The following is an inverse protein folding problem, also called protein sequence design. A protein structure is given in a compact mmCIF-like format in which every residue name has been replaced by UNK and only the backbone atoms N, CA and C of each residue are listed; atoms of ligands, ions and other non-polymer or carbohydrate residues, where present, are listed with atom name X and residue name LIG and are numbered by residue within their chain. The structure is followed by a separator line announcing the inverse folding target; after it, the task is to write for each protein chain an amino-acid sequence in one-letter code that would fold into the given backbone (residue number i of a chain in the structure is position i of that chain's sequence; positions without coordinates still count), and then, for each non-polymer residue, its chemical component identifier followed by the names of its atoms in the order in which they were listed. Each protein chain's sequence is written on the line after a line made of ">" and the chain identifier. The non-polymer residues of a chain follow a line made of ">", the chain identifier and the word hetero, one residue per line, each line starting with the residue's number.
data_IF_505928413622
#
_entry.id   IF_505928413622
#
_cell.length_a   1.000
_cell.length_b   1.000
_cell.length_c   1.000
_cell.angle_alpha   90.00
_cell.angle_beta   90.00
_cell.angle_gamma   90.00
#
_symmetry.space_group_name_H-M   'P 1'
#
loop_
_entity.id
_entity.type
_entity.pdbx_description
1 polymer ?
#
# COMPACT_ATOMS: atom_id res chain seq x y z
N UNK A 1 -3.92 -17.54 -11.39
CA UNK A 1 -5.33 -17.81 -11.26
C UNK A 1 -5.66 -17.03 -10.36
N UNK A 2 -5.30 -16.69 -9.24
CA UNK A 2 -6.02 -16.21 -8.15
C UNK A 2 -6.71 -14.61 -7.67
N UNK A 3 -6.21 -13.70 -8.84
CA UNK A 3 -7.17 -12.35 -8.96
C UNK A 3 -8.08 -12.39 -10.13
N UNK A 4 -9.40 -13.26 -10.11
CA UNK A 4 -9.78 -13.42 -11.50
C UNK A 4 -11.27 -13.02 -11.35
N UNK A 5 -11.97 -11.78 -10.27
CA UNK A 5 -12.81 -11.76 -10.50
C UNK A 5 -13.09 -10.09 -11.43
N UNK A 6 -13.30 -9.74 -13.01
CA UNK A 6 -13.17 -9.05 -13.86
C UNK A 6 -13.90 -7.99 -12.82
N UNK A 7 -14.98 -7.44 -12.35
CA UNK A 7 -15.33 -6.60 -11.86
C UNK A 7 -15.49 -5.62 -10.51
N UNK A 8 -14.48 -6.20 -9.55
CA UNK A 8 -14.14 -5.61 -8.76
C UNK A 8 -13.07 -5.52 -8.49
N UNK A 9 -12.45 -3.80 -7.55
CA UNK A 9 -11.44 -3.16 -7.27
C UNK A 9 -10.21 -3.99 -6.71
N UNK A 10 -9.23 -4.11 -6.72
CA UNK A 10 -8.64 -5.04 -5.97
C UNK A 10 -7.70 -4.11 -5.21
N UNK A 11 -7.91 -4.56 -4.47
CA UNK A 11 -6.61 -3.57 -2.82
C UNK A 11 -5.91 -4.82 -2.27
N UNK A 12 -4.41 -4.59 -2.55
CA UNK A 12 -3.42 -5.24 -2.09
C UNK A 12 -2.59 -4.93 -0.75
N UNK A 13 -2.23 -5.25 0.15
CA UNK A 13 -1.75 -4.99 0.91
C UNK A 13 -0.46 -6.41 1.25
N UNK A 14 0.74 -5.98 1.58
CA UNK A 14 1.85 -6.93 1.68
C UNK A 14 3.05 -6.96 2.90
N UNK A 15 3.32 -7.57 3.51
CA UNK A 15 3.89 -7.66 4.69
C UNK A 15 4.37 -8.02 5.78
N UNK A 16 4.85 -8.62 7.06
CA UNK A 16 4.54 -8.85 8.21
C UNK A 16 3.08 -9.04 9.15
N UNK A 17 2.13 -10.17 9.27
CA UNK A 17 0.89 -9.66 10.05
C UNK A 17 1.58 -9.45 11.42
N UNK A 18 2.02 -8.14 11.67
CA UNK A 18 2.19 -7.51 13.47
C UNK A 18 1.58 -6.51 13.56
N UNK A 19 1.63 -5.79 14.63
CA UNK A 19 0.64 -4.98 15.12
C UNK A 19 0.92 -3.80 14.63
N UNK A 20 2.12 -3.27 14.02
CA UNK A 20 2.21 -1.62 13.91
C UNK A 20 2.22 -1.91 11.81
N UNK A 21 1.73 -2.53 11.31
CA UNK A 21 1.48 -2.84 9.75
C UNK A 21 -0.40 -2.43 9.97
N UNK A 22 -0.75 -2.35 10.76
CA UNK A 22 -2.44 -1.83 10.75
C UNK A 22 -3.38 -2.39 9.77
N UNK A 23 -3.08 -3.80 9.99
CA UNK A 23 -3.95 -4.87 9.22
C UNK A 23 -5.53 -4.84 9.72
N UNK A 24 -5.14 -4.61 11.06
CA UNK A 24 -7.01 -4.67 11.96
C UNK A 24 -7.87 -3.77 11.64
N UNK A 25 -6.77 -2.65 11.41
CA UNK A 25 -7.60 -1.22 10.60
C UNK A 25 -8.07 -0.91 9.60
N UNK A 26 -7.07 -2.03 8.81
CA UNK A 26 -7.23 -2.45 7.25
C UNK A 26 -8.80 -2.77 7.61
N UNK A 27 -8.79 -3.93 7.72
CA UNK A 27 -10.12 -5.11 7.90
C UNK A 27 -11.36 -4.19 8.61
N UNK A 28 -11.21 -3.37 9.10
CA UNK A 28 -12.60 -2.17 10.15
C UNK A 28 -12.86 -1.45 8.99
N UNK A 29 -12.07 -0.77 8.34
CA UNK A 29 -12.13 -0.30 7.45
C UNK A 29 -12.85 -0.57 5.76
N UNK A 30 -12.13 -1.97 5.94
CA UNK A 30 -12.79 -2.75 4.84
C UNK A 30 -14.27 -3.40 4.90
N UNK A 31 -14.28 -3.27 5.96
CA UNK A 31 -16.35 -3.44 6.18
C UNK A 31 -16.98 -2.26 6.05
N UNK A 32 -16.66 -0.90 5.77
CA UNK A 32 -16.98 -0.07 4.64
C UNK A 32 -16.88 0.00 3.38
N UNK A 33 -16.27 -0.23 2.74
CA UNK A 33 -15.70 -0.52 1.46
C UNK A 33 -16.45 -1.21 0.34
N UNK A 34 -16.85 -0.52 -0.60
CA UNK A 34 -18.12 -1.04 -1.57
C UNK A 34 -17.18 -1.70 -3.09
N UNK A 35 -17.65 -2.64 -3.26
CA UNK A 35 -17.29 -2.92 -4.93
C UNK A 35 -15.53 -3.23 -4.79
N UNK A 36 -14.74 -3.69 -3.63
CA UNK A 36 -13.37 -4.01 -3.71
C UNK A 36 -13.48 -5.47 -3.41
N UNK A 37 -12.50 -5.86 -3.34
CA UNK A 37 -11.56 -7.30 -2.98
C UNK A 37 -10.26 -6.67 -2.15
N UNK A 38 -9.89 -7.49 -1.36
CA UNK A 38 -8.99 -6.95 -0.39
C UNK A 38 -7.95 -8.14 -0.94
N UNK A 39 -6.59 -8.48 -0.81
CA UNK A 39 -5.86 -9.62 -1.19
C UNK A 39 -4.51 -9.04 0.53
N UNK A 40 -4.19 -9.77 0.98
CA UNK A 40 -3.50 -9.74 1.81
C UNK A 40 -2.52 -10.92 1.85
N UNK A 41 -0.82 -10.27 1.54
CA UNK A 41 0.59 -10.89 1.32
C UNK A 41 0.63 -10.86 2.69
N UNK A 42 1.45 -12.38 2.75
CA UNK A 42 2.55 -12.26 4.43
C UNK A 42 1.73 -13.26 5.07
N UNK A 43 2.79 -13.10 6.08
CA UNK A 43 2.60 -14.46 7.63
C UNK A 43 3.25 -13.21 8.85
N UNK A 44 2.30 -13.81 9.68
CA UNK A 44 3.14 -12.94 11.14
C UNK A 44 1.91 -13.81 12.35
N UNK A 45 2.47 -13.25 13.75
CA UNK A 45 1.59 -13.95 14.88
C UNK A 45 0.07 -13.62 15.13
N UNK A 46 -0.09 -13.06 13.88
CA UNK A 46 -1.62 -11.87 14.57
C UNK A 46 -2.78 -12.71 13.03
N UNK A 47 -1.74 -13.19 12.35
CA UNK A 47 -2.65 -13.70 11.53
C UNK A 47 -4.05 -15.07 11.42
N UNK A 48 -4.09 -14.93 12.88
CA UNK A 48 -5.25 -16.19 13.20
C UNK A 48 -6.54 -14.75 13.65
N UNK A 49 -5.76 -14.32 14.31
CA UNK A 49 -6.89 -12.90 14.70
C UNK A 49 -7.20 -11.98 14.04
N UNK A 50 -6.47 -12.00 12.87
CA UNK A 50 -6.86 -11.25 11.58
C UNK A 50 -8.13 -11.84 10.63
N UNK A 51 -8.20 -13.18 10.54
CA UNK A 51 -8.88 -14.24 10.15
C UNK A 51 -10.12 -14.29 10.72
N UNK A 52 -9.71 -14.56 12.28
CA UNK A 52 -11.21 -14.19 12.81
C UNK A 52 -11.47 -12.79 12.53
N UNK A 53 -10.91 -11.64 12.97
CA UNK A 53 -11.34 -10.41 12.19
C UNK A 53 -12.21 -10.10 11.34
N UNK A 54 -11.80 -10.80 10.08
CA UNK A 54 -12.39 -10.45 9.11
C UNK A 54 -13.71 -11.55 9.03
N UNK A 55 -13.89 -13.08 9.48
CA UNK A 55 -14.85 -13.83 9.85
C UNK A 55 -16.28 -13.01 10.44
N UNK A 56 -15.62 -12.35 11.35
CA UNK A 56 -16.65 -11.67 12.57
C UNK A 56 -17.29 -10.43 11.97
N UNK A 57 -16.71 -9.82 10.78
CA UNK A 57 -17.01 -8.57 10.07
C UNK A 57 -18.17 -9.11 8.89
N UNK A 58 -18.52 -10.66 8.23
CA UNK A 58 -18.77 -11.12 7.67
C UNK A 58 -17.49 -10.26 6.54
N UNK A 59 -16.85 -10.40 5.87
CA UNK A 59 -15.69 -9.98 4.93
C UNK A 59 -15.20 -11.28 4.69
N UNK A 60 -15.32 -12.07 4.60
CA UNK A 60 -14.69 -13.48 4.31
C UNK A 60 -14.94 -14.25 2.67
N UNK A 61 -16.39 -13.29 2.12
CA UNK A 61 -15.99 -13.38 0.73
C UNK A 61 -15.16 -12.53 0.02
N UNK A 62 -14.86 -11.14 0.48
CA UNK A 62 -14.27 -9.92 -0.10
C UNK A 62 -13.23 -10.34 0.39
N UNK A 63 -12.17 -10.88 1.44
CA UNK A 63 -10.56 -10.52 1.79
C UNK A 63 -10.44 -11.88 1.87
N UNK A 64 -9.30 -12.10 1.13
CA UNK A 64 -8.09 -12.83 0.70
C UNK A 64 -6.92 -13.03 1.57
N UNK A 65 -6.37 -13.96 2.67
CA UNK A 65 -5.48 -14.09 3.00
C UNK A 65 -4.58 -15.10 2.36
N UNK A 66 -3.06 -14.58 1.66
CA UNK A 66 -2.78 -15.26 0.62
C UNK A 66 -1.29 -15.96 1.17
N UNK A 67 -1.24 -15.91 2.47
CA UNK A 67 0.04 -16.45 2.83
C UNK A 67 1.28 -15.55 2.49
N UNK A 68 2.41 -16.66 2.44
CA UNK A 68 3.43 -16.34 1.76
C UNK A 68 3.51 -16.48 0.10
N UNK A 69 3.86 -15.34 -0.01
CA UNK A 69 4.05 -15.37 -1.56
C UNK A 69 6.10 -15.61 -1.82
N UNK A 70 6.23 -16.16 -3.51
CA UNK A 70 7.41 -15.89 -3.37
C UNK A 70 7.77 -15.24 -4.26
N UNK A 71 8.49 -14.45 -4.99
CA UNK A 71 8.78 -13.36 -5.42
C UNK A 71 7.99 -12.96 -6.68
N UNK A 72 8.15 -14.37 -7.51
CA UNK A 72 7.20 -14.08 -8.58
C UNK A 72 5.76 -13.96 -8.52
N UNK A 73 5.41 -14.22 -7.81
CA UNK A 73 3.85 -14.95 -7.04
C UNK A 73 3.26 -13.12 -6.27
N UNK A 74 4.76 -12.40 -5.98
CA UNK A 74 4.56 -11.10 -5.49
C UNK A 74 4.30 -9.94 -6.21
N UNK A 75 4.96 -10.08 -7.62
CA UNK A 75 5.32 -9.39 -8.73
C UNK A 75 4.03 -9.03 -9.51
N UNK A 76 3.33 -10.59 -9.55
CA UNK A 76 2.50 -10.76 -10.08
C UNK A 76 1.03 -9.90 -9.37
N UNK A 77 0.78 -10.23 -8.25
CA UNK A 77 0.16 -9.46 -7.39
C UNK A 77 -0.06 -8.07 -7.80
N UNK A 78 1.36 -7.45 -7.64
CA UNK A 78 1.69 -5.97 -7.71
C UNK A 78 1.06 -5.49 -9.01
N UNK A 79 0.94 -6.45 -9.72
CA UNK A 79 0.72 -5.90 -11.35
C UNK A 79 -0.68 -6.19 -11.80
N UNK A 80 -1.66 -7.06 -10.84
CA UNK A 80 -2.78 -7.42 -10.93
C UNK A 80 -3.63 -6.24 -10.01
N UNK A 81 -3.10 -5.60 -9.06
CA UNK A 81 -3.64 -5.00 -8.10
C UNK A 81 -4.35 -3.65 -8.42
N UNK A 82 -4.91 -2.90 -7.98
CA UNK A 82 -5.49 -1.58 -8.41
C UNK A 82 -4.79 -0.96 -7.41
N UNK A 83 -5.21 -1.17 -6.25
CA UNK A 83 -4.72 -0.09 -5.30
C UNK A 83 -4.00 -0.81 -4.57
N UNK A 84 -2.68 -0.46 -3.86
CA UNK A 84 -1.80 -0.60 -2.71
C UNK A 84 -2.45 0.58 -1.50
N UNK A 85 -2.06 -0.44 -0.03
CA UNK A 85 -2.08 0.25 0.69
C UNK A 85 -1.75 -0.55 1.58
N UNK A 86 -0.86 0.75 2.89
CA UNK A 86 0.36 0.69 3.57
C UNK A 86 -0.52 1.10 4.73
N UNK A 87 -1.32 0.44 5.52
CA UNK A 87 -2.04 1.13 6.55
C UNK A 87 -1.08 0.76 7.85
N UNK A 88 -0.14 1.31 8.19
CA UNK A 88 0.87 1.11 9.24
C UNK A 88 0.41 2.12 10.00
N UNK A 89 0.79 2.00 11.49
CA UNK A 89 -0.04 2.77 12.90
C UNK A 89 1.12 3.55 13.27
N UNK A 90 2.43 2.52 13.25
CA UNK A 90 3.23 3.33 14.41
C UNK A 90 4.64 4.07 13.68
N UNK A 91 5.56 4.74 13.94
CA UNK A 91 6.82 5.15 13.71
C UNK A 91 7.78 4.00 12.80
N UNK A 92 7.71 3.02 13.78
CA UNK A 92 8.56 1.72 13.74
C UNK A 92 8.35 1.59 11.92
N UNK A 93 7.80 1.65 11.23
CA UNK A 93 8.02 2.00 9.56
C UNK A 93 8.19 2.95 9.10
N UNK A 94 9.55 2.45 8.96
CA UNK A 94 10.40 3.85 8.82
C UNK A 94 10.26 4.57 7.42
N UNK A 95 9.88 3.57 6.64
CA UNK A 95 10.12 4.13 5.16
C UNK A 95 9.02 3.54 4.73
N UNK A 96 8.50 1.97 4.46
CA UNK A 96 7.90 1.11 3.72
C UNK A 96 8.24 0.53 2.53
N UNK A 97 9.22 -0.26 2.28
CA UNK A 97 10.06 -0.12 1.07
C UNK A 97 8.60 -1.26 -0.44
N UNK A 98 7.58 -1.31 0.40
CA UNK A 98 6.92 -2.17 -0.60
C UNK A 98 5.94 -1.34 -1.22
N UNK A 99 5.76 0.20 -0.78
CA UNK A 99 5.21 1.33 -1.53
C UNK A 99 6.32 1.68 -3.14
N UNK A 100 7.55 1.21 -3.19
CA UNK A 100 8.15 1.62 -3.90
C UNK A 100 7.59 0.31 -5.27
N UNK A 101 7.46 -0.40 -4.45
CA UNK A 101 7.72 -1.84 -5.20
C UNK A 101 6.04 -1.76 -5.83
N UNK A 102 4.95 -1.35 -5.14
CA UNK A 102 3.44 -1.04 -6.04
C UNK A 102 3.54 0.33 -6.90
N UNK A 103 4.64 1.11 -6.55
CA UNK A 103 4.61 2.17 -7.87
C UNK A 103 5.51 2.24 -8.60
N UNK A 104 6.52 0.93 -8.80
CA UNK A 104 6.95 0.55 -9.97
C UNK A 104 5.65 -0.46 -11.17
N UNK A 105 5.19 -0.63 -10.64
CA UNK A 105 3.68 -1.18 -11.23
C UNK A 105 2.55 -0.29 -11.44
N UNK A 106 2.71 1.13 -11.38
CA UNK A 106 1.88 2.28 -11.35
C UNK A 106 1.04 1.99 -10.83
N UNK A 107 0.69 1.61 -9.79
CA UNK A 107 -0.17 1.35 -8.27
C UNK A 107 -0.44 2.81 -7.65
N UNK A 108 -1.24 3.26 -8.10
CA UNK A 108 -1.50 4.24 -6.42
C UNK A 108 -1.60 3.73 -5.05
N UNK A 109 -1.05 4.74 -3.72
CA UNK A 109 -0.44 4.14 -2.90
C UNK A 109 -1.37 4.73 -1.54
N UNK A 110 -1.91 4.12 -0.93
CA UNK A 110 -2.71 4.17 0.21
C UNK A 110 -1.98 4.62 1.55
N UNK A 111 -1.23 5.41 1.50
CA UNK A 111 -0.29 5.45 3.15
C UNK A 111 -1.02 5.69 4.01
N UNK A 112 -0.35 5.92 5.83
CA UNK A 112 -0.40 6.48 6.70
C UNK A 112 0.32 8.00 7.44
N UNK A 113 0.00 8.94 7.93
CA UNK A 113 0.50 10.48 7.66
C UNK A 113 1.46 9.61 9.18
N UNK A 114 2.38 9.15 8.98
CA UNK A 114 3.39 8.98 10.10
C UNK A 114 4.49 9.93 9.87
N UNK A 115 4.97 10.03 11.62
CA UNK A 115 6.42 11.03 11.47
C UNK A 115 7.54 10.17 11.13
N UNK A 116 7.96 9.29 9.94
CA UNK A 116 8.69 8.44 9.41
C UNK A 116 8.82 9.05 8.26
N UNK A 117 9.59 8.32 7.42
CA UNK A 117 9.67 8.60 5.78
C UNK A 117 8.41 7.69 5.08
N UNK A 118 7.40 7.47 5.65
CA UNK A 118 5.90 6.65 4.77
C UNK A 118 5.96 7.65 3.75
N UNK A 119 5.02 8.78 4.04
CA UNK A 119 4.44 9.98 3.68
C UNK A 119 5.42 10.52 2.60
N UNK A 120 6.71 10.58 2.50
CA UNK A 120 7.73 10.86 1.60
C UNK A 120 8.01 10.36 0.43
N UNK A 121 7.60 8.85 0.74
CA UNK A 121 7.59 7.86 -0.47
C UNK A 121 6.75 7.97 -1.28
N UNK A 122 5.29 8.18 -0.89
CA UNK A 122 4.34 8.58 -1.66
C UNK A 122 3.25 9.72 -1.19
N UNK A 123 2.85 10.70 -2.33
CA UNK A 123 3.05 11.93 -1.84
C UNK A 123 1.37 12.16 -2.36
N UNK A 124 0.96 12.61 -1.15
CA UNK A 124 -0.60 12.64 -1.11
C UNK A 124 -1.21 13.66 -2.28
N UNK A 125 -2.07 13.05 -2.94
CA UNK A 125 -2.83 14.00 -4.33
C UNK A 125 -2.22 13.46 -5.20
N UNK A 126 -0.76 13.57 -5.47
CA UNK A 126 -0.37 13.55 -6.65
C UNK A 126 0.30 11.57 -6.55
N UNK A 127 0.94 11.11 -5.80
CA UNK A 127 0.79 9.37 -6.38
C UNK A 127 0.21 8.79 -5.56
N UNK A 128 -0.56 8.88 -4.67
CA UNK A 128 -1.30 7.91 -4.09
C UNK A 128 -2.31 8.97 -2.28
N UNK A 129 -3.15 8.63 -1.89
CA UNK A 129 -3.66 9.05 -1.04
C UNK A 129 -3.08 9.24 0.46
N UNK A 130 -2.86 10.22 1.40
CA UNK A 130 -2.00 9.89 2.92
C UNK A 130 -3.30 10.29 3.88
N UNK A 131 -3.41 9.15 5.00
CA UNK A 131 -4.76 9.33 5.88
C UNK A 131 -3.85 9.36 7.04
N UNK A 132 -4.53 9.73 8.11
CA UNK A 132 -3.84 9.51 9.83
C UNK A 132 -3.90 8.04 9.80
N UNK A 133 -2.83 7.98 10.98
CA UNK A 133 -2.96 6.65 11.29
C UNK A 133 -4.16 6.08 12.14
N UNK A 134 -4.85 5.05 12.41
CA UNK A 134 -5.71 4.11 13.28
C UNK A 134 -7.17 4.67 12.61
N UNK A 135 -7.31 6.10 11.55
CA UNK A 135 -8.24 6.20 11.52
C UNK A 135 -9.18 5.49 10.48
N UNK A 136 -10.09 4.43 10.87
CA UNK A 136 -10.50 3.73 10.07
C UNK A 136 -12.17 4.73 8.89
N UNK A 137 -12.32 5.54 9.25
CA UNK A 137 -12.90 6.17 8.49
C UNK A 137 -12.79 6.52 7.39
N UNK A 138 -11.38 7.45 7.56
CA UNK A 138 -9.87 8.21 6.21
C UNK A 138 -10.19 7.31 5.24
N UNK A 139 -9.63 5.78 6.22
CA UNK A 139 -8.69 4.83 5.25
C UNK A 139 -10.14 4.19 4.75
N UNK A 140 -10.94 4.10 4.76
CA UNK A 140 -11.98 3.83 4.08
C UNK A 140 -12.39 4.71 3.21
N UNK A 141 -12.78 5.45 3.31
CA UNK A 141 -13.67 6.55 2.60
C UNK A 141 -11.88 6.71 0.93
N UNK A 142 -10.96 7.18 1.98
CA UNK A 142 -9.73 6.84 0.99
C UNK A 142 -9.61 5.97 -0.67
N UNK A 143 -9.91 4.27 -0.12
CA UNK A 143 -10.29 3.29 -0.50
C UNK A 143 -11.68 3.25 -1.23
N UNK A 144 -12.64 3.74 -1.10
CA UNK A 144 -13.72 3.82 -2.16
C UNK A 144 -13.74 5.25 -2.90
N UNK A 145 -12.60 6.16 -2.62
CA UNK A 145 -12.56 7.27 -3.63
C UNK A 145 -11.48 6.75 -5.23
N UNK A 146 -10.49 6.10 -4.68
CA UNK A 146 -10.08 5.47 -5.55
C UNK A 146 -10.77 4.25 -6.20
N UNK A 147 -11.93 3.63 -5.36
CA UNK A 147 -12.63 2.18 -6.15
C UNK A 147 -13.64 3.20 -7.09
N UNK A 148 -14.38 4.38 -7.00
CA UNK A 148 -14.78 4.83 -7.51
C UNK A 148 -14.10 5.39 -8.65
N UNK A 149 -13.48 6.15 -8.64
CA UNK A 149 -12.63 6.99 -9.41
C UNK A 149 -11.85 6.78 -10.03
N UNK A 150 -11.62 6.02 -11.65
CA UNK A 150 -10.98 5.08 -12.21
C UNK A 150 -10.38 6.07 -12.77
N UNK A 151 -10.12 7.35 -13.08
CA UNK A 151 -9.20 8.70 -13.82
C UNK A 151 -8.16 8.42 -13.11
N UNK A 152 -9.05 9.13 -11.24
CA UNK A 152 -7.72 9.73 -10.46
C UNK A 152 -7.44 8.18 -10.27
N UNK A 153 -7.53 6.88 -10.15
CA UNK A 153 -7.23 5.84 -9.85
C UNK A 153 -6.12 6.03 -10.81
N UNK A 154 -5.73 6.01 -12.11
CA UNK A 154 -4.99 5.49 -12.86
C UNK A 154 -3.70 6.44 -13.18
N UNK A 155 -4.44 8.05 -12.83
CA UNK A 155 -3.41 9.43 -12.74
C UNK A 155 -2.68 8.99 -11.78
N UNK A 156 -2.85 8.86 -10.73
CA UNK A 156 -2.48 8.89 -8.90
C UNK A 156 -0.77 7.58 -9.82
N UNK A 157 -1.38 6.71 -9.99
CA UNK A 157 -0.65 5.57 -10.38
C UNK A 157 0.37 5.91 -11.57
N UNK A 158 0.02 6.46 -12.36
CA UNK A 158 0.86 6.77 -13.19
C UNK A 158 2.15 8.07 -12.48
N UNK A 159 1.53 8.79 -11.80
CA UNK A 159 2.81 10.07 -11.42
C UNK A 159 3.47 9.06 -10.29
N UNK A 160 2.91 7.98 -9.79
CA UNK A 160 3.87 6.91 -8.71
C UNK A 160 5.00 6.07 -9.60
N UNK A 161 4.76 5.56 -10.80
CA UNK A 161 5.64 4.76 -11.36
C UNK A 161 6.92 6.09 -11.79
N UNK A 162 6.29 7.54 -12.58
CA UNK A 162 7.41 8.19 -12.54
C UNK A 162 8.29 8.84 -11.67
N UNK A 163 7.40 8.78 -10.48
CA UNK A 163 8.20 9.53 -9.15
C UNK A 163 9.07 8.52 -8.42
N UNK A 164 9.15 7.07 -8.62
CA UNK A 164 10.25 6.25 -8.42
C UNK A 164 11.13 6.45 -9.32
N UNK A 165 11.02 6.07 -10.87
CA UNK A 165 11.94 6.11 -11.81
C UNK A 165 12.71 7.67 -11.64
N UNK A 166 12.02 8.95 -10.68
CA UNK A 166 13.06 10.19 -11.03
C UNK A 166 13.51 10.22 -9.83
N UNK A 167 12.96 9.56 -8.43
CA UNK A 167 13.80 9.95 -7.27
C UNK A 167 14.30 9.04 -6.50
N UNK A 168 13.81 7.63 -6.80
CA UNK A 168 14.28 6.34 -6.36
C UNK A 168 15.06 5.28 -6.98
N UNK A 169 15.49 5.51 -8.31
CA UNK A 169 16.21 5.23 -9.06
C UNK A 169 17.91 4.35 -8.67
N UNK A 170 18.45 3.59 -9.10
CA UNK A 170 19.39 3.35 -8.41
C UNK A 170 20.65 4.39 -8.71
N UNK A 171 20.71 4.94 -9.92
CA UNK A 171 21.44 5.83 -10.16
C UNK A 171 20.90 6.87 -9.81
N UNK A 172 20.14 7.49 -9.32
CA UNK A 172 20.04 9.11 -8.63
C UNK A 172 20.47 8.93 -7.28
N UNK A 173 20.20 7.84 -6.38
CA UNK A 173 20.20 7.49 -5.16
C UNK A 173 21.68 7.45 -4.70
N UNK A 174 22.90 6.67 -5.57
CA UNK A 174 23.94 6.75 -5.14
C UNK A 174 24.36 8.35 -5.68
N UNK A 175 23.63 8.55 -6.99
CA UNK A 175 24.15 10.25 -6.81
C UNK A 175 23.98 11.12 -5.78
N UNK A 176 22.87 11.20 -5.00
CA UNK A 176 22.97 12.08 -4.05
C UNK A 176 23.30 11.53 -2.73
N UNK A 177 23.97 10.72 -2.36
CA UNK A 177 25.04 9.90 -1.44
C UNK A 177 26.96 10.36 -1.96
N UNK A 178 26.67 10.82 -3.07
CA UNK A 178 27.72 11.30 -3.55
C UNK A 178 28.02 12.33 -3.55
N UNK A 179 26.90 13.22 -3.38
CA UNK A 179 26.57 14.90 -3.20
C UNK A 179 26.98 14.63 -1.96
N UNK A 180 26.27 14.16 -1.32
CA UNK A 180 26.14 14.46 0.49
C UNK A 180 27.83 14.47 1.03
N UNK A 181 28.58 13.16 0.52
CA UNK A 181 29.61 12.92 0.87
C UNK A 181 30.84 13.64 0.53
N UNK A 182 30.36 13.77 -0.73
CA UNK A 182 31.44 15.17 -1.21
C UNK A 182 31.56 16.92 -0.59
N UNK A 183 29.89 17.11 -0.07
CA UNK A 183 30.04 18.21 0.43
C UNK A 183 29.33 19.10 -0.52
N UNK A 184 28.70 18.54 -1.93
CA UNK A 184 28.47 19.80 -2.46
C UNK A 184 26.88 20.29 -2.42
N UNK A 185 26.41 19.59 -1.81
CA UNK A 185 24.76 20.00 -1.21
C UNK A 185 25.34 21.16 -0.39
N UNK A 186 26.13 21.57 0.38
CA UNK A 186 26.00 22.91 1.29
C UNK A 186 26.22 24.31 0.73
N UNK A 187 25.84 24.03 -0.42
CA UNK A 187 25.73 25.52 -0.85
C UNK A 187 24.10 26.30 -1.43
#
# INVERSE_FOLDING_TARGET
>A
EKLTDKNSVKVFFTGRLVYYKGVDVLLKAFAKVKNCELFIAGTGELENSLKTCAESRGLTEKVHFLGFLSDEELRQAYADCDIFVLPSVVKSEAFGIVQLEAMVYGKPVINTNLPSGVPHVSIDGETGLTVPPSDVKALAKAINRLAEDKELREELGRNAAERVREKFSEKKIIRSLYSYLSGEDSR
#
